data_IF_228288114977
#
_entry.id   IF_228288114977
#
_cell.length_a   1.000
_cell.length_b   1.000
_cell.length_c   1.000
_cell.angle_alpha   90.00
_cell.angle_beta   90.00
_cell.angle_gamma   90.00
#
_symmetry.space_group_name_H-M   'P 1'
#
loop_
_entity.id
_entity.type
_entity.pdbx_description
1 polymer ?
#
# COMPACT_ATOMS: atom_id res chain seq x y z
N UNK A 1 -53.53 53.42 35.61
CA UNK A 1 -53.24 52.74 33.88
C UNK A 1 -52.05 51.63 34.26
N UNK A 2 -52.44 50.47 34.04
CA UNK A 2 -51.46 49.11 33.61
C UNK A 2 -50.13 49.28 34.37
N UNK A 3 -49.54 47.92 34.58
CA UNK A 3 -50.43 46.61 34.76
C UNK A 3 -49.26 45.26 35.46
N UNK A 4 -50.00 45.04 36.35
CA UNK A 4 -48.72 43.58 37.16
C UNK A 4 -47.94 42.89 35.81
N UNK A 5 -46.53 42.36 36.36
CA UNK A 5 -46.18 40.93 35.85
C UNK A 5 -44.63 40.65 36.21
N UNK A 6 -44.16 39.57 36.84
CA UNK A 6 -43.16 39.27 37.21
C UNK A 6 -42.35 38.25 36.36
N UNK A 7 -41.62 38.32 35.74
CA UNK A 7 -41.05 36.78 35.32
C UNK A 7 -39.44 37.05 35.22
N UNK A 8 -38.61 35.79 35.13
CA UNK A 8 -38.38 34.83 35.71
C UNK A 8 -36.70 34.20 35.60
N UNK A 9 -36.76 33.65 36.96
CA UNK A 9 -35.33 32.70 37.50
C UNK A 9 -34.38 32.44 35.54
N UNK A 10 -33.43 32.98 35.25
CA UNK A 10 -32.62 31.39 34.87
C UNK A 10 -30.94 32.12 35.31
N UNK A 11 -30.31 30.97 35.91
CA UNK A 11 -29.15 31.07 35.66
C UNK A 11 -28.72 30.27 35.02
N UNK A 12 -27.68 30.83 34.20
CA UNK A 12 -26.79 30.39 32.66
C UNK A 12 -25.53 29.52 33.73
N UNK A 13 -25.39 28.46 33.79
CA UNK A 13 -24.10 27.36 34.10
C UNK A 13 -23.01 28.07 33.05
N UNK A 14 -21.90 29.00 33.22
CA UNK A 14 -20.83 28.96 32.12
C UNK A 14 -20.31 27.18 32.72
N UNK A 15 -20.78 26.14 31.69
CA UNK A 15 -19.63 24.84 31.89
C UNK A 15 -18.74 25.32 30.63
N UNK A 16 -17.38 25.39 31.07
CA UNK A 16 -16.34 25.69 30.74
C UNK A 16 -16.05 24.14 30.09
N UNK A 17 -16.29 23.69 28.76
CA UNK A 17 -15.63 22.51 28.21
C UNK A 17 -14.23 22.51 27.97
N UNK A 18 -13.26 22.27 28.71
CA UNK A 18 -11.93 21.80 28.84
C UNK A 18 -12.10 20.55 27.45
N UNK A 19 -11.81 20.97 26.15
CA UNK A 19 -11.72 19.96 25.30
C UNK A 19 -10.12 19.25 25.41
N UNK A 20 -10.28 17.84 26.43
CA UNK A 20 -9.00 17.40 26.23
C UNK A 20 -8.61 16.78 24.84
N UNK A 21 -7.17 17.01 24.71
CA UNK A 21 -6.61 16.09 23.69
C UNK A 21 -6.62 14.78 23.00
N UNK A 22 -7.35 15.13 22.19
CA UNK A 22 -7.88 13.49 21.62
C UNK A 22 -6.73 13.86 20.02
N UNK A 23 -5.85 13.38 20.58
CA UNK A 23 -4.52 12.73 19.66
C UNK A 23 -5.21 12.60 17.74
N UNK A 24 -5.02 13.79 17.38
CA UNK A 24 -5.39 12.98 16.34
C UNK A 24 -4.45 12.74 15.23
N UNK A 25 -5.51 11.22 15.24
CA UNK A 25 -5.02 10.13 13.94
C UNK A 25 -5.23 10.78 12.88
N UNK A 26 -5.00 11.24 12.38
CA UNK A 26 -4.84 11.82 11.07
C UNK A 26 -5.43 10.87 9.56
N UNK A 27 -6.62 10.81 9.02
CA UNK A 27 -6.98 10.73 8.35
C UNK A 27 -6.44 9.85 7.37
N UNK A 28 -5.48 9.16 7.47
CA UNK A 28 -4.41 8.28 6.35
C UNK A 28 -5.12 7.56 5.52
N UNK A 29 -5.65 7.90 4.48
CA UNK A 29 -7.17 7.51 3.46
C UNK A 29 -6.54 6.00 3.52
N UNK A 30 -7.57 4.83 3.85
CA UNK A 30 -6.95 3.58 3.76
C UNK A 30 -6.25 3.18 2.94
N UNK A 31 -5.39 2.76 2.30
CA UNK A 31 -4.43 2.72 0.85
C UNK A 31 -5.09 1.46 0.23
N UNK A 32 -5.89 0.47 0.72
CA UNK A 32 -6.70 -0.53 0.29
C UNK A 32 -8.13 0.17 -0.43
N UNK A 33 -8.65 1.08 0.26
CA UNK A 33 -9.65 1.58 -0.20
C UNK A 33 -9.44 2.50 -1.24
N UNK A 34 -8.28 3.59 -1.27
CA UNK A 34 -8.04 4.23 -2.13
C UNK A 34 -7.84 3.40 -3.58
N UNK A 35 -6.91 2.41 -3.46
CA UNK A 35 -6.85 1.49 -4.65
C UNK A 35 -7.90 0.66 -4.96
N UNK A 36 -8.57 0.38 -4.30
CA UNK A 36 -10.33 0.00 -4.89
C UNK A 36 -11.39 1.00 -5.80
N UNK A 37 -10.73 2.58 -5.33
CA UNK A 37 -11.42 3.23 -6.24
C UNK A 37 -10.54 3.51 -7.25
N UNK A 38 -9.38 3.70 -7.33
CA UNK A 38 -7.87 3.49 -8.24
C UNK A 38 -8.77 2.15 -9.59
N UNK A 39 -8.91 1.01 -9.00
CA UNK A 39 -9.17 -0.02 -10.19
C UNK A 39 -10.26 0.24 -10.71
N UNK A 40 -11.63 0.59 -10.00
CA UNK A 40 -12.93 0.93 -10.47
C UNK A 40 -12.51 1.71 -11.72
N UNK A 41 -12.10 3.20 -10.86
CA UNK A 41 -12.25 4.08 -11.76
C UNK A 41 -11.05 3.83 -13.60
N UNK A 42 -9.97 3.08 -13.29
CA UNK A 42 -9.34 2.77 -14.37
C UNK A 42 -10.52 1.77 -15.28
N UNK A 43 -11.05 0.83 -14.97
CA UNK A 43 -11.83 0.82 -15.87
C UNK A 43 -12.92 1.30 -16.83
N UNK A 44 -13.32 2.44 -15.82
CA UNK A 44 -14.91 3.46 -16.06
C UNK A 44 -14.06 4.51 -17.46
N UNK A 45 -13.07 5.09 -16.85
CA UNK A 45 -12.07 6.03 -17.02
C UNK A 45 -10.96 6.01 -17.06
N UNK A 46 -9.50 5.55 -17.83
CA UNK A 46 -8.23 5.87 -17.69
C UNK A 46 -7.79 6.79 -17.80
N UNK A 47 -8.20 8.01 -18.28
CA UNK A 47 -7.39 9.32 -17.80
C UNK A 47 -7.60 9.90 -16.64
N UNK A 48 -9.10 9.11 -15.88
CA UNK A 48 -9.16 10.33 -14.27
C UNK A 48 -8.16 8.78 -13.66
N UNK A 49 -8.24 7.78 -13.99
CA UNK A 49 -7.07 6.86 -12.92
C UNK A 49 -5.61 7.39 -12.80
N UNK A 50 -5.28 7.76 -14.25
CA UNK A 50 -3.86 8.54 -14.40
C UNK A 50 -3.64 9.51 -13.23
N UNK A 51 -4.70 10.48 -13.41
CA UNK A 51 -4.56 11.54 -12.64
C UNK A 51 -4.65 11.53 -11.45
N UNK A 52 -5.34 10.38 -10.84
CA UNK A 52 -5.22 9.59 -8.96
C UNK A 52 -4.03 9.23 -8.87
N UNK A 53 -3.07 8.05 -9.73
CA UNK A 53 -1.89 7.83 -9.54
C UNK A 53 -0.96 8.60 -9.92
N UNK A 54 -0.78 10.02 -10.11
CA UNK A 54 -0.11 11.40 -9.96
C UNK A 54 -0.47 11.73 -8.63
N UNK A 55 -1.49 12.25 -8.64
CA UNK A 55 -1.85 13.10 -7.54
C UNK A 55 -1.29 12.22 -6.01
N UNK A 56 -1.75 11.00 -5.91
CA UNK A 56 -1.06 10.26 -4.36
C UNK A 56 0.61 10.07 -4.90
N UNK A 57 0.97 10.13 -5.99
CA UNK A 57 2.74 10.25 -5.89
C UNK A 57 2.98 11.44 -5.24
N UNK A 58 2.72 12.14 -5.84
CA UNK A 58 2.77 13.89 -5.20
C UNK A 58 2.76 13.64 -3.70
N UNK A 59 1.45 13.27 -3.26
CA UNK A 59 0.83 13.83 -1.95
C UNK A 59 1.07 12.44 -1.20
N UNK A 60 1.85 11.25 -1.60
CA UNK A 60 2.86 10.18 -0.54
C UNK A 60 3.38 10.67 0.30
N UNK A 61 3.43 10.41 1.54
CA UNK A 61 3.97 11.00 3.24
C UNK A 61 5.24 9.65 3.47
N UNK A 62 5.21 8.73 2.19
CA UNK A 62 6.51 7.57 2.49
C UNK A 62 6.98 7.66 1.43
N UNK A 63 8.18 7.10 0.55
CA UNK A 63 9.10 6.85 -0.16
C UNK A 63 8.49 5.18 -0.79
N UNK A 64 7.93 4.33 0.57
CA UNK A 64 7.62 2.98 0.37
C UNK A 64 5.95 3.06 -0.37
N UNK A 65 5.22 3.86 0.26
CA UNK A 65 4.35 4.14 -0.44
C UNK A 65 4.61 5.03 -2.08
N UNK A 66 5.27 6.15 -2.07
CA UNK A 66 5.66 6.50 -3.62
C UNK A 66 5.94 5.60 -4.11
N UNK A 67 6.94 4.65 -4.16
CA UNK A 67 7.45 3.38 -4.74
C UNK A 67 6.36 2.34 -5.26
N UNK A 68 5.56 1.81 -4.31
CA UNK A 68 4.37 1.57 -4.12
C UNK A 68 3.06 2.22 -5.76
N UNK A 69 3.30 3.48 -5.73
CA UNK A 69 2.25 4.28 -6.95
C UNK A 69 2.82 4.13 -8.22
N UNK A 70 4.28 4.45 -7.80
CA UNK A 70 5.63 4.70 -8.92
C UNK A 70 5.00 3.19 -9.99
N UNK A 71 5.10 1.39 -9.25
CA UNK A 71 4.73 0.42 -9.50
C UNK A 71 3.21 0.57 -10.78
N UNK A 72 2.23 1.23 -9.88
CA UNK A 72 0.95 1.49 -10.45
C UNK A 72 1.26 2.23 -11.88
N UNK A 73 1.72 3.01 -11.60
CA UNK A 73 2.60 4.53 -13.18
C UNK A 73 3.06 2.97 -14.10
N UNK A 74 3.98 2.78 -13.72
CA UNK A 74 4.60 1.82 -14.54
C UNK A 74 3.87 0.79 -15.64
N UNK A 75 2.89 -0.15 -14.61
CA UNK A 75 1.79 -0.89 -14.89
C UNK A 75 1.12 0.01 -15.89
N UNK A 76 0.40 0.81 -15.67
CA UNK A 76 -0.59 2.06 -16.09
C UNK A 76 -0.05 2.08 -17.80
N UNK A 77 1.37 2.36 -17.72
CA UNK A 77 1.89 3.06 -18.61
C UNK A 77 2.24 2.03 -20.12
N UNK A 78 2.70 0.82 -19.17
CA UNK A 78 2.63 -0.47 -20.34
C UNK A 78 1.95 -0.88 -20.67
N UNK A 79 1.20 -0.78 -19.89
CA UNK A 79 -0.63 -1.26 -20.50
C UNK A 79 -0.71 -0.39 -22.07
N UNK A 80 -0.79 0.92 -21.54
CA UNK A 80 -0.60 1.97 -23.09
C UNK A 80 0.35 1.84 -24.18
N UNK A 81 1.14 0.96 -23.57
CA UNK A 81 2.73 0.56 -24.50
C UNK A 81 3.18 1.82 -24.43
N UNK A 82 3.16 2.67 -23.36
CA UNK A 82 4.30 3.96 -23.12
C UNK A 82 5.35 3.24 -22.20
N UNK A 83 6.83 3.59 -22.43
CA UNK A 83 7.95 3.75 -21.50
C UNK A 83 7.45 4.44 -20.08
N UNK A 84 8.05 3.48 -19.23
CA UNK A 84 7.92 3.98 -17.66
C UNK A 84 9.10 4.17 -16.93
N UNK A 85 10.16 4.71 -16.38
CA UNK A 85 11.78 5.12 -16.21
C UNK A 85 11.80 5.66 -14.59
N UNK A 86 10.67 5.68 -13.93
CA UNK A 86 10.76 6.78 -12.89
C UNK A 86 11.05 8.38 -12.87
N UNK A 87 11.24 9.47 -11.89
CA UNK A 87 11.58 10.55 -11.67
C UNK A 87 12.97 10.81 -11.95
N UNK A 88 14.25 9.43 -11.93
CA UNK A 88 15.29 9.57 -12.39
C UNK A 88 15.97 10.14 -13.47
N UNK A 89 15.26 10.62 -14.76
CA UNK A 89 15.07 11.01 -15.71
C UNK A 89 15.08 12.68 -15.46
N UNK A 90 14.92 13.14 -14.76
CA UNK A 90 13.96 14.59 -14.43
C UNK A 90 14.79 14.84 -12.76
N UNK A 91 15.16 14.04 -12.01
CA UNK A 91 15.39 14.55 -10.80
C UNK A 91 16.93 13.70 -10.13
N UNK A 92 17.83 14.01 -9.90
CA UNK A 92 18.76 13.64 -9.32
C UNK A 92 19.24 13.53 -7.72
N UNK A 93 18.54 12.65 -7.05
CA UNK A 93 18.13 12.38 -6.27
C UNK A 93 18.06 11.29 -5.29
N UNK A 94 18.07 10.80 -4.04
CA UNK A 94 18.02 9.29 -3.74
C UNK A 94 17.51 8.67 -3.68
N UNK A 95 15.76 9.19 -3.68
CA UNK A 95 14.60 8.58 -4.11
C UNK A 95 14.39 8.59 -5.23
N UNK A 96 14.77 9.00 -6.35
CA UNK A 96 14.86 9.10 -7.98
C UNK A 96 15.45 7.46 -7.95
N UNK A 97 16.89 7.24 -7.81
CA UNK A 97 17.75 6.62 -7.93
C UNK A 97 16.94 4.68 -7.52
N UNK A 98 16.43 4.93 -6.19
CA UNK A 98 15.48 3.69 -5.28
C UNK A 98 14.23 3.69 -6.63
N UNK A 99 13.46 4.76 -6.80
CA UNK A 99 12.73 4.20 -7.88
C UNK A 99 12.88 3.63 -9.04
N UNK A 100 14.07 4.37 -9.71
CA UNK A 100 14.18 3.77 -10.78
C UNK A 100 15.24 1.97 -11.41
N UNK A 101 15.77 1.54 -9.61
CA UNK A 101 16.21 -0.04 -9.50
C UNK A 101 14.90 -0.47 -9.20
N UNK A 102 13.52 -0.09 -8.54
CA UNK A 102 11.99 -0.97 -8.03
C UNK A 102 11.77 -0.94 -9.78
N UNK A 103 11.45 0.16 -10.42
CA UNK A 103 10.82 0.17 -11.55
C UNK A 103 11.80 -1.09 -12.54
N UNK A 104 13.17 -0.91 -12.71
CA UNK A 104 13.32 -1.82 -13.08
C UNK A 104 13.34 -3.34 -12.75
N UNK A 105 13.28 -3.71 -11.40
CA UNK A 105 13.17 -4.56 -11.33
C UNK A 105 11.54 -5.25 -11.68
N UNK A 106 10.62 -4.17 -11.70
CA UNK A 106 9.23 -4.90 -12.13
C UNK A 106 9.38 -4.90 -13.66
N UNK A 107 10.24 -4.44 -14.44
CA UNK A 107 10.44 -4.61 -15.73
C UNK A 107 11.10 -5.54 -16.03
N UNK A 108 12.01 -5.90 -15.77
CA UNK A 108 12.58 -7.57 -15.62
C UNK A 108 11.60 -8.79 -15.39
N UNK A 109 10.98 -8.77 -14.29
CA UNK A 109 9.72 -9.32 -14.18
C UNK A 109 8.66 -9.55 -15.18
N UNK A 110 8.11 -8.24 -15.51
CA UNK A 110 7.21 -8.29 -16.67
C UNK A 110 7.98 -9.23 -18.03
N UNK A 111 8.89 -8.82 -18.10
CA UNK A 111 9.65 -9.60 -19.45
C UNK A 111 10.45 -11.05 -19.28
N UNK A 112 9.83 -11.42 -18.02
CA UNK A 112 10.57 -13.12 -17.67
C UNK A 112 11.69 -13.09 -17.03
N UNK A 113 12.16 -11.97 -17.02
CA UNK A 113 13.41 -12.38 -16.43
C UNK A 113 13.33 -11.90 -14.86
N UNK A 114 12.92 -13.56 -14.36
CA UNK A 114 12.64 -13.77 -12.97
C UNK A 114 13.47 -13.49 -12.05
N UNK A 115 14.85 -14.24 -12.69
CA UNK A 115 15.99 -14.16 -11.41
C UNK A 115 16.70 -12.67 -11.33
N UNK A 116 16.20 -11.98 -12.37
CA UNK A 116 17.37 -10.56 -12.74
C UNK A 116 16.56 -9.75 -11.07
N UNK A 117 15.05 -10.06 -11.87
CA UNK A 117 13.81 -9.30 -10.76
C UNK A 117 14.37 -9.66 -9.66
N UNK A 118 14.50 -11.18 -8.83
CA UNK A 118 14.40 -11.65 -7.42
C UNK A 118 15.82 -11.04 -7.06
N UNK A 119 16.82 -10.51 -7.72
CA UNK A 119 18.20 -9.77 -6.92
C UNK A 119 18.00 -8.79 -7.08
N UNK A 120 17.29 -7.68 -8.11
CA UNK A 120 16.99 -6.58 -8.20
C UNK A 120 16.09 -6.27 -6.36
N UNK A 121 14.79 -7.32 -6.20
CA UNK A 121 14.25 -7.06 -5.08
C UNK A 121 14.82 -7.31 -3.96
N UNK A 122 15.87 -8.29 -3.54
CA UNK A 122 16.05 -8.77 -2.91
C UNK A 122 17.97 -7.50 -2.18
N UNK A 123 18.16 -6.76 -3.20
CA UNK A 123 18.96 -6.03 -3.14
C UNK A 123 18.25 -4.61 -2.23
N UNK A 124 17.26 -4.32 -2.97
CA UNK A 124 15.91 -2.92 -2.17
C UNK A 124 15.91 -3.32 -1.24
N UNK A 125 15.64 -4.75 -0.78
CA UNK A 125 14.77 -5.09 0.55
C UNK A 125 16.43 -5.35 1.98
N UNK A 126 17.48 -5.71 0.97
CA UNK A 126 18.44 -5.14 1.58
C UNK A 126 19.09 -3.75 2.04
N UNK A 127 18.60 -2.96 1.35
CA UNK A 127 19.33 -1.34 1.64
C UNK A 127 17.38 -0.71 2.35
N UNK A 128 16.22 -1.11 2.10
CA UNK A 128 15.50 -0.62 3.26
C UNK A 128 15.63 -1.19 4.98
N UNK A 129 15.97 -2.54 4.75
CA UNK A 129 16.41 -2.76 5.98
C UNK A 129 17.88 -2.20 6.57
N UNK A 130 18.42 -1.76 6.34
CA UNK A 130 19.38 -1.21 6.53
C UNK A 130 19.46 0.21 7.10
N UNK A 131 18.32 1.20 6.09
CA UNK A 131 18.05 2.14 6.37
C UNK A 131 16.81 2.68 7.47
N UNK A 132 16.17 1.05 8.50
CA UNK A 132 15.37 0.91 9.12
C UNK A 132 13.73 1.41 8.77
N UNK A 133 13.70 1.26 7.15
CA UNK A 133 12.35 1.54 6.28
C UNK A 133 11.67 -0.02 6.37
N UNK A 134 10.77 -0.29 7.62
CA UNK A 134 9.78 -0.96 7.43
C UNK A 134 9.17 -1.41 6.83
N UNK A 135 8.40 -0.02 6.23
CA UNK A 135 7.33 -0.41 5.30
C UNK A 135 7.60 -0.59 3.69
N UNK A 136 9.21 -0.72 3.51
CA UNK A 136 10.03 -0.17 2.23
C UNK A 136 10.07 -1.94 2.52
N UNK A 137 10.52 -2.30 3.25
CA UNK A 137 11.04 -3.67 3.32
C UNK A 137 9.90 -4.95 3.68
N UNK A 138 8.62 -4.66 3.66
CA UNK A 138 7.25 -5.62 3.71
C UNK A 138 6.56 -4.56 1.85
N UNK A 139 7.20 -4.18 1.68
CA UNK A 139 6.37 -4.34 0.27
C UNK A 139 8.16 -4.82 -1.35
N UNK A 140 8.94 -4.94 -0.20
CA UNK A 140 9.78 -5.86 -1.42
C UNK A 140 9.57 -7.06 -1.17
N UNK A 141 9.27 -7.72 0.27
CA UNK A 141 9.06 -8.58 0.69
C UNK A 141 7.49 -9.28 -0.08
N UNK A 142 6.89 -7.97 -0.30
CA UNK A 142 5.66 -8.33 -0.97
C UNK A 142 6.26 -8.89 -2.79
N UNK A 143 6.93 -7.97 -3.13
CA UNK A 143 7.33 -8.10 -4.43
C UNK A 143 8.38 -9.55 -4.81
N UNK A 144 8.97 -9.90 -4.05
CA UNK A 144 9.81 -11.08 -3.78
C UNK A 144 8.59 -12.47 -3.53
N UNK A 145 7.71 -12.35 -2.66
CA UNK A 145 6.67 -13.30 -2.33
C UNK A 145 5.76 -13.86 -3.51
N UNK A 146 5.68 -12.50 -4.62
CA UNK A 146 4.45 -12.66 -5.60
C UNK A 146 5.56 -13.11 -6.35
N UNK A 147 6.88 -12.93 -7.06
CA UNK A 147 7.70 -12.97 -8.16
C UNK A 147 8.26 -14.41 -8.28
N UNK A 148 8.53 -14.87 -6.55
CA UNK A 148 9.03 -16.37 -6.60
C UNK A 148 7.76 -17.57 -6.73
N UNK A 149 6.05 -16.56 -6.25
CA UNK A 149 5.13 -17.77 -6.27
C UNK A 149 4.80 -17.57 -7.97
N UNK A 150 5.33 -16.50 -8.90
CA UNK A 150 4.80 -16.91 -10.63
C UNK A 150 6.03 -17.48 -10.95
N UNK A 151 7.10 -17.72 -10.55
CA UNK A 151 7.87 -18.52 -10.81
C UNK A 151 7.65 -20.39 -10.31
N UNK A 152 7.02 -20.79 -9.65
CA UNK A 152 6.72 -22.01 -8.87
C UNK A 152 7.82 -21.99 -7.66
N UNK A 153 8.11 -21.54 -7.75
CA UNK A 153 9.73 -21.26 -6.39
C UNK A 153 8.73 -21.35 -5.27
N UNK A 154 7.42 -21.77 -4.45
CA UNK A 154 6.27 -21.72 -3.36
C UNK A 154 7.88 -21.82 -2.16
N UNK A 155 8.21 -22.93 -1.86
CA UNK A 155 9.28 -23.04 -0.50
C UNK A 155 10.38 -21.71 -0.41
N UNK A 156 10.88 -21.25 -1.87
CA UNK A 156 11.81 -19.83 -1.14
C UNK A 156 10.75 -18.28 -1.14
N UNK A 157 9.90 -18.68 -2.15
CA UNK A 157 8.66 -17.73 -1.60
C UNK A 157 8.21 -17.53 -0.64
N UNK A 158 7.90 -18.20 0.54
CA UNK A 158 7.61 -19.13 1.76
C UNK A 158 8.38 -17.48 2.98
N UNK A 159 9.53 -17.68 2.71
CA UNK A 159 10.60 -16.80 3.09
C UNK A 159 10.05 -15.73 3.54
N UNK A 160 9.82 -14.66 2.27
CA UNK A 160 9.55 -13.66 1.99
C UNK A 160 7.75 -13.52 2.53
N UNK A 161 7.04 -14.24 2.07
CA UNK A 161 5.70 -14.41 2.39
C UNK A 161 5.23 -14.16 4.17
N UNK A 162 5.99 -15.15 4.81
CA UNK A 162 5.68 -15.39 5.77
C UNK A 162 6.16 -14.02 6.49
N UNK A 163 7.31 -13.39 6.34
CA UNK A 163 7.41 -12.13 6.84
C UNK A 163 6.99 -11.21 6.47
N UNK A 164 5.86 -10.99 5.33
CA UNK A 164 5.08 -10.24 4.92
C UNK A 164 3.73 -10.28 5.73
N UNK A 165 3.37 -11.63 5.72
CA UNK A 165 2.28 -11.82 6.93
C UNK A 165 2.32 -11.36 8.23
N UNK A 166 3.74 -11.59 9.05
CA UNK A 166 3.98 -10.92 9.97
C UNK A 166 3.93 -9.53 10.28
N UNK A 167 4.40 -9.14 9.11
CA UNK A 167 3.78 -7.66 9.05
C UNK A 167 2.32 -6.97 8.97
N UNK A 168 1.66 -8.05 8.18
CA UNK A 168 0.38 -7.35 7.80
C UNK A 168 -0.72 -7.68 9.16
N UNK A 169 0.01 -8.36 10.42
CA UNK A 169 -0.28 -8.80 11.75
C UNK A 169 0.04 -7.41 12.54
N UNK A 170 0.56 -7.12 12.64
CA UNK A 170 0.96 -5.70 13.20
C UNK A 170 0.54 -4.73 12.85
N UNK A 171 0.33 -3.38 14.06
CA UNK A 171 -0.41 -1.93 13.25
C UNK A 171 0.68 -1.51 12.59
N UNK A 172 1.34 -1.95 11.80
CA UNK A 172 1.75 -1.14 10.49
C UNK A 172 1.10 -0.16 9.97
N UNK A 173 1.52 0.78 9.25
CA UNK A 173 1.19 1.92 8.26
C UNK A 173 0.86 0.75 6.88
N UNK A 174 -0.22 1.51 6.58
CA UNK A 174 -0.76 0.79 5.53
C UNK A 174 -0.46 1.47 3.99
N UNK A 175 0.96 1.16 3.05
CA UNK A 175 1.86 1.83 2.14
C UNK A 175 1.44 1.41 1.02
N UNK A 176 0.60 0.08 0.99
CA UNK A 176 0.09 -0.63 -0.21
C UNK A 176 -0.98 -1.74 0.39
N UNK A 177 -2.01 -2.65 -0.39
CA UNK A 177 -3.23 -2.35 -0.23
C UNK A 177 -2.45 -4.34 0.24
N UNK A 178 -3.01 -4.28 1.47
CA UNK A 178 -3.51 -5.34 2.60
C UNK A 178 -4.22 -6.53 2.17
N UNK A 179 -5.27 -6.00 1.06
CA UNK A 179 -6.06 -7.38 0.20
C UNK A 179 -5.31 -8.31 -1.26
N UNK A 180 -4.16 -7.58 -1.35
CA UNK A 180 -3.69 -8.21 -2.54
C UNK A 180 -2.33 -8.55 -1.97
N UNK A 181 -1.39 -8.18 -0.79
CA UNK A 181 -0.31 -8.94 0.26
C UNK A 181 -0.89 -10.09 0.63
N UNK A 182 -2.25 -10.22 1.33
CA UNK A 182 -2.96 -11.07 2.01
C UNK A 182 -3.56 -12.06 0.86
N UNK A 183 -3.83 -12.03 -0.46
CA UNK A 183 -4.28 -13.07 -1.43
C UNK A 183 -2.45 -13.41 -1.55
N UNK A 184 -1.56 -12.80 -1.98
CA UNK A 184 0.02 -13.45 -2.14
C UNK A 184 0.37 -14.10 -1.46
N UNK A 185 0.21 -13.81 -0.05
CA UNK A 185 0.57 -14.89 1.07
C UNK A 185 -0.61 -16.08 1.36
N UNK A 186 -1.84 -16.18 0.72
CA UNK A 186 -2.68 -17.22 0.89
C UNK A 186 -2.05 -18.19 -0.44
N UNK A 187 -2.28 -17.72 -1.36
CA UNK A 187 -1.93 -18.30 -2.86
C UNK A 187 -0.82 -19.19 -2.25
N UNK A 188 0.64 -19.03 -1.76
CA UNK A 188 1.68 -19.38 -1.25
C UNK A 188 1.39 -20.85 -0.51
N UNK A 189 0.17 -21.11 0.47
CA UNK A 189 0.00 -21.67 1.13
C UNK A 189 -0.52 -22.73 0.46
N UNK A 190 -1.46 -22.30 -0.27
CA UNK A 190 -2.17 -22.95 -1.34
C UNK A 190 -1.28 -23.69 -2.37
N UNK A 191 -0.52 -23.12 -3.02
CA UNK A 191 0.24 -24.37 -3.38
C UNK A 191 1.22 -24.73 -2.77
N UNK A 192 1.87 -24.80 -1.51
CA UNK A 192 2.55 -25.68 -0.43
C UNK A 192 1.40 -27.15 -0.19
N UNK A 193 0.57 -26.59 -0.46
CA UNK A 193 -0.57 -28.07 0.12
C UNK A 193 -0.89 -27.09 1.87
N UNK A 194 -0.32 -26.41 1.95
CA UNK A 194 -0.94 -25.99 3.36
C UNK A 194 -2.13 -25.40 3.87
N UNK A 195 -3.12 -26.14 2.92
CA UNK A 195 -4.37 -25.53 3.11
C UNK A 195 -5.06 -24.96 3.88
N UNK A 196 -5.02 -25.35 5.73
CA UNK A 196 -5.51 -24.28 6.60
C UNK A 196 -5.55 -23.32 6.47
N UNK A 197 -4.09 -22.96 6.47
CA UNK A 197 -3.50 -21.65 6.51
C UNK A 197 -4.15 -20.63 5.18
N UNK A 198 -4.12 -21.30 4.25
CA UNK A 198 -4.75 -20.29 2.63
C UNK A 198 -5.98 -20.36 3.46
N UNK A 199 -6.59 -21.28 3.42
CA UNK A 199 -8.01 -20.99 4.19
C UNK A 199 -8.28 -19.79 4.80
N UNK A 200 -7.63 -20.08 5.91
CA UNK A 200 -7.63 -18.92 7.54
C UNK A 200 -7.49 -17.69 6.63
N UNK A 201 -6.24 -16.93 5.76
CA UNK A 201 -5.96 -15.96 4.73
C UNK A 201 -7.10 -15.57 4.11
N UNK A 202 -7.66 -16.72 3.17
CA UNK A 202 -9.28 -16.25 2.21
C UNK A 202 -9.84 -15.55 2.81
N UNK A 203 -10.18 -16.40 4.06
CA UNK A 203 -11.61 -15.55 4.77
C UNK A 203 -11.20 -14.30 5.68
N UNK A 204 -10.30 -14.49 5.99
CA UNK A 204 -9.70 -12.55 6.46
C UNK A 204 -9.51 -12.09 5.46
N UNK A 205 -9.15 -12.07 4.51
CA UNK A 205 -9.37 -11.55 2.91
C UNK A 205 -10.90 -10.94 2.99
N UNK A 206 -11.50 -12.13 2.54
CA UNK A 206 -13.26 -11.75 2.45
C UNK A 206 -13.87 -11.06 3.51
N UNK A 207 -13.70 -10.91 4.73
CA UNK A 207 -14.16 -10.22 5.49
C UNK A 207 -13.53 -8.70 5.89
N UNK A 208 -12.40 -8.27 4.94
CA UNK A 208 -12.14 -7.18 5.26
C UNK A 208 -12.80 -6.57 3.66
N UNK A 209 -13.02 -7.10 2.96
CA UNK A 209 -14.16 -6.72 1.67
C UNK A 209 -14.81 -6.13 1.22
N UNK A 210 -15.61 -6.04 3.02
CA UNK A 210 -16.85 -4.95 3.10
C UNK A 210 -17.44 -3.96 2.11
N UNK A 211 -18.14 -4.21 1.34
CA UNK A 211 -18.81 -3.08 0.30
C UNK A 211 -19.20 -2.22 0.70
#
# INVERSE_FOLDING_TARGET
MRALSPLLASLLFCSQIYASDSTEIEHTQNFTQWHAVYQTTLHNDAASALSMLQDRYHTSVSDSERLYVSGLIYEYMANIKQPYYGSSQILNNDFAKLESEYILALNERKHGSYDASVASFSSLRQKMKQNGDVEGKALMNYQLCYTLNQQGRYHKANFFCSSLESHLDDKHAEVFPADLALRVVANNYNYRGDYEKALSLYRRLLANMSY
#
